data_IF_991220709381
#
_entry.id   IF_991220709381
#
_cell.length_a   1.000
_cell.length_b   1.000
_cell.length_c   1.000
_cell.angle_alpha   90.00
_cell.angle_beta   90.00
_cell.angle_gamma   90.00
#
_symmetry.space_group_name_H-M   'P 1'
#
loop_
_entity.id
_entity.type
_entity.pdbx_description
1 polymer ?
#
# COMPACT_ATOMS: atom_id res chain seq x y z
N UNK A 1 17.27 -4.03 -6.64
CA UNK A 1 17.22 -4.04 -5.09
C UNK A 1 16.54 -2.84 -4.87
N UNK A 2 14.96 -2.11 -4.55
CA UNK A 2 14.10 -0.92 -4.03
C UNK A 2 14.22 -1.11 -2.44
N UNK A 3 14.73 -1.70 -1.47
CA UNK A 3 14.60 -2.31 -0.04
C UNK A 3 14.76 -0.45 0.36
N UNK A 4 14.21 -0.32 1.50
CA UNK A 4 14.51 0.83 2.74
C UNK A 4 14.35 1.98 1.63
N UNK A 5 13.22 2.40 0.80
CA UNK A 5 12.86 3.70 0.19
C UNK A 5 11.97 4.28 0.94
N UNK A 6 11.60 5.20 0.24
CA UNK A 6 10.48 6.22 0.48
C UNK A 6 8.92 5.94 -0.59
N UNK A 7 9.18 4.66 -1.63
CA UNK A 7 8.44 4.64 -2.19
C UNK A 7 6.43 4.52 -1.74
N UNK A 8 5.93 5.21 -2.18
CA UNK A 8 4.30 4.97 -1.78
C UNK A 8 3.30 5.20 -2.95
N UNK A 9 2.08 4.48 -2.59
CA UNK A 9 1.12 3.87 -3.52
C UNK A 9 1.39 2.21 -3.94
N UNK A 10 0.61 1.89 -4.77
CA UNK A 10 0.86 0.30 -5.19
C UNK A 10 1.17 -0.20 -5.91
N UNK A 11 1.80 -1.03 -5.65
CA UNK A 11 3.11 -1.92 -6.43
C UNK A 11 1.96 -2.36 -8.10
N UNK A 12 3.09 -1.82 -8.72
CA UNK A 12 2.71 -1.88 -10.36
C UNK A 12 1.44 -3.25 -10.90
N UNK A 13 0.96 -3.36 -11.29
CA UNK A 13 1.05 -4.64 -11.94
C UNK A 13 2.02 -5.65 -13.28
N UNK A 14 2.63 -4.64 -13.66
CA UNK A 14 3.38 -4.16 -14.85
C UNK A 14 4.50 -5.10 -14.51
N UNK A 15 5.45 -5.04 -13.12
CA UNK A 15 6.25 -5.85 -13.03
C UNK A 15 6.31 -7.13 -12.87
N UNK A 16 5.08 -7.61 -13.46
CA UNK A 16 4.70 -9.31 -13.43
C UNK A 16 4.79 -9.64 -14.84
N UNK A 17 5.26 -8.37 -15.88
CA UNK A 17 6.03 -8.53 -16.75
C UNK A 17 7.75 -8.70 -17.31
N UNK A 18 8.10 -8.78 -16.21
CA UNK A 18 9.71 -8.83 -15.99
C UNK A 18 9.97 -9.80 -16.07
N UNK A 19 10.08 -10.86 -16.78
CA UNK A 19 10.22 -11.99 -16.67
C UNK A 19 11.48 -12.40 -16.88
N UNK A 20 12.70 -12.00 -16.74
CA UNK A 20 14.11 -12.30 -16.14
C UNK A 20 14.02 -12.08 -14.57
N UNK A 21 13.54 -11.44 -14.07
CA UNK A 21 13.33 -10.76 -12.38
C UNK A 21 14.00 -12.02 -11.52
N UNK A 22 14.90 -12.21 -10.98
CA UNK A 22 15.37 -13.18 -9.76
C UNK A 22 15.22 -13.11 -8.76
N UNK A 23 15.44 -11.80 -8.20
CA UNK A 23 15.53 -10.84 -6.55
C UNK A 23 14.25 -9.78 -6.94
N UNK A 24 13.09 -9.25 -6.22
CA UNK A 24 12.94 -7.81 -5.87
C UNK A 24 12.81 -8.00 -4.50
N UNK A 25 13.44 -7.13 -4.31
CA UNK A 25 13.28 -6.39 -2.92
C UNK A 25 12.33 -4.80 -2.70
N UNK A 26 11.14 -4.66 -2.36
CA UNK A 26 10.50 -3.63 -1.70
C UNK A 26 10.35 -3.65 -0.62
N UNK A 27 11.09 -4.19 0.29
CA UNK A 27 10.76 -4.08 2.15
C UNK A 27 11.33 -2.64 2.56
N UNK A 28 10.84 -2.29 3.69
CA UNK A 28 10.85 -0.89 4.30
C UNK A 28 10.57 0.16 3.31
N UNK A 29 9.31 0.23 2.48
CA UNK A 29 8.76 1.40 2.00
C UNK A 29 7.68 1.53 2.33
N UNK A 30 7.03 2.59 1.66
CA UNK A 30 5.35 2.90 2.20
C UNK A 30 4.61 3.08 1.23
N UNK A 31 4.61 1.46 0.78
CA UNK A 31 3.80 1.12 -0.65
C UNK A 31 2.57 0.77 0.38
N UNK A 32 1.25 1.00 -0.45
CA UNK A 32 -0.46 0.44 -0.16
C UNK A 32 -0.81 -0.17 -0.96
N UNK A 33 -2.14 -0.74 -0.43
CA UNK A 33 -2.57 -1.45 -1.31
C UNK A 33 -2.71 -2.91 -1.31
N UNK A 34 -2.88 -3.59 -2.52
CA UNK A 34 -2.89 -5.51 -2.40
C UNK A 34 -1.11 -5.53 -3.21
N UNK A 35 -1.10 -7.00 -2.61
CA UNK A 35 0.06 -7.43 -3.52
C UNK A 35 -0.41 -8.12 -4.97
N UNK A 36 0.12 -6.96 -6.19
CA UNK A 36 -0.20 -7.67 -7.45
C UNK A 36 -0.56 -9.13 -7.32
N UNK A 37 -1.36 -10.18 -7.80
CA UNK A 37 -1.18 -11.31 -8.46
C UNK A 37 0.03 -11.61 -10.02
N UNK A 38 0.01 -11.11 -10.38
CA UNK A 38 1.01 -10.95 -11.67
C UNK A 38 2.31 -10.92 -11.33
N UNK A 39 2.52 -10.80 -9.84
CA UNK A 39 3.91 -11.09 -9.81
C UNK A 39 4.34 -12.57 -9.89
N UNK A 40 3.50 -13.59 -9.50
CA UNK A 40 3.34 -14.96 -9.78
C UNK A 40 3.53 -14.89 -11.14
N UNK A 41 3.37 -14.25 -12.22
CA UNK A 41 3.95 -14.43 -13.75
C UNK A 41 5.44 -14.55 -13.86
N UNK A 42 6.09 -13.81 -13.24
CA UNK A 42 7.83 -14.02 -13.12
C UNK A 42 8.15 -15.18 -12.55
N UNK A 43 8.39 -16.46 -13.40
CA UNK A 43 8.76 -17.48 -13.00
C UNK A 43 9.64 -17.48 -12.71
N UNK A 44 11.06 -16.58 -13.02
CA UNK A 44 12.49 -16.84 -12.20
C UNK A 44 12.28 -16.31 -11.04
N UNK A 45 11.25 -15.80 -10.82
CA UNK A 45 11.56 -14.81 -9.11
C UNK A 45 11.31 -15.97 -7.98
N UNK A 46 13.09 -16.14 -7.13
CA UNK A 46 12.93 -17.07 -6.17
C UNK A 46 13.25 -15.99 -5.26
N UNK A 47 13.47 -14.67 -5.30
CA UNK A 47 13.05 -13.88 -3.72
C UNK A 47 12.25 -12.92 -3.99
N UNK A 48 11.07 -12.62 -2.96
CA UNK A 48 10.12 -11.88 -2.64
C UNK A 48 10.11 -10.93 -1.56
N UNK A 49 10.96 -9.57 -1.41
CA UNK A 49 10.45 -9.04 0.18
C UNK A 49 9.64 -7.89 -0.26
N UNK A 50 8.75 -7.99 0.56
CA UNK A 50 7.56 -6.83 0.33
C UNK A 50 6.92 -6.62 1.75
N UNK A 51 6.65 -4.99 2.33
CA UNK A 51 5.83 -4.64 2.74
C UNK A 51 5.05 -3.56 2.65
N UNK A 52 3.92 -4.25 2.40
CA UNK A 52 2.71 -3.32 2.05
C UNK A 52 1.81 -2.90 3.58
N UNK A 53 1.59 -1.97 3.66
CA UNK A 53 0.68 -1.62 4.79
C UNK A 53 -0.99 -1.71 3.80
N UNK A 54 -1.51 -2.71 4.47
CA UNK A 54 -2.77 -3.39 4.62
C UNK A 54 -3.18 -1.67 4.78
N UNK A 55 -3.79 -0.71 4.54
CA UNK A 55 -4.82 0.14 4.85
C UNK A 55 -6.20 -0.42 4.90
N UNK A 56 -6.24 -1.17 5.66
CA UNK A 56 -7.80 -1.79 6.31
C UNK A 56 -8.04 -0.96 7.56
N UNK A 57 -8.86 0.23 7.27
CA UNK A 57 -9.23 1.32 7.81
C UNK A 57 -8.08 2.35 7.48
N UNK A 58 -9.04 3.54 7.18
CA UNK A 58 -8.47 4.80 6.96
C UNK A 58 -9.52 5.08 8.28
N UNK A 59 -9.33 5.16 9.42
CA UNK A 59 -10.15 6.61 10.20
C UNK A 59 -9.93 7.87 9.65
N UNK A 60 -9.84 8.34 8.66
CA UNK A 60 -9.97 9.61 7.87
C UNK A 60 -11.44 10.04 7.62
N UNK A 61 -12.68 9.39 8.25
CA UNK A 61 -13.69 10.32 8.45
C UNK A 61 -12.57 11.65 9.47
N UNK A 62 -11.86 12.20 8.98
CA UNK A 62 -11.44 13.66 9.44
C UNK A 62 -13.32 14.18 9.47
N UNK A 63 -14.45 14.08 10.09
CA UNK A 63 -15.08 14.84 10.59
C UNK A 63 -14.22 15.97 10.94
N UNK A 64 -14.52 17.27 9.73
CA UNK A 64 -14.20 18.31 10.19
C UNK A 64 -15.38 19.31 10.89
N UNK A 65 -15.26 18.84 12.19
CA UNK A 65 -15.76 19.77 13.55
C UNK A 65 -15.65 21.04 13.45
N UNK A 66 -15.84 21.65 12.39
CA UNK A 66 -16.06 23.14 12.47
C UNK A 66 -17.27 23.37 13.70
N UNK A 67 -16.63 24.86 14.86
CA UNK A 67 -17.15 24.43 16.54
C UNK A 67 -18.71 24.38 16.02
N UNK A 68 -19.26 24.98 15.27
CA UNK A 68 -20.74 24.67 14.98
C UNK A 68 -21.98 23.42 14.95
N UNK A 69 -21.31 22.47 15.09
CA UNK A 69 -21.68 20.68 14.85
C UNK A 69 -21.65 20.38 16.50
N UNK A 70 -20.71 20.88 17.27
CA UNK A 70 -20.94 20.26 18.72
C UNK A 70 -22.33 20.53 19.43
N UNK A 71 -22.69 21.87 18.87
CA UNK A 71 -24.58 22.52 19.67
C UNK A 71 -25.43 21.55 19.50
N UNK A 72 -25.43 21.16 18.55
CA UNK A 72 -26.86 20.25 17.98
C UNK A 72 -27.02 18.77 18.87
N UNK A 73 -26.11 18.37 19.29
CA UNK A 73 -26.25 16.56 19.74
C UNK A 73 -26.16 16.63 21.73
N UNK A 74 -26.13 17.35 21.96
CA UNK A 74 -26.76 17.85 23.61
C UNK A 74 -28.26 18.42 23.69
N UNK A 75 -29.24 18.20 22.30
CA UNK A 75 -30.67 18.53 22.30
C UNK A 75 -31.03 17.38 21.43
N UNK A 76 -31.98 16.73 22.07
CA UNK A 76 -32.63 15.04 21.76
C UNK A 76 -31.27 14.04 21.96
#
# INVERSE_FOLDING_TARGET
NLGYNFLVGPIPTTLGLLSGLRKLDLSSNRLTGKIPSQLGNISTLYFLYVCVSMDVYQPQLRLNLNLFTLVHLLIF
#
